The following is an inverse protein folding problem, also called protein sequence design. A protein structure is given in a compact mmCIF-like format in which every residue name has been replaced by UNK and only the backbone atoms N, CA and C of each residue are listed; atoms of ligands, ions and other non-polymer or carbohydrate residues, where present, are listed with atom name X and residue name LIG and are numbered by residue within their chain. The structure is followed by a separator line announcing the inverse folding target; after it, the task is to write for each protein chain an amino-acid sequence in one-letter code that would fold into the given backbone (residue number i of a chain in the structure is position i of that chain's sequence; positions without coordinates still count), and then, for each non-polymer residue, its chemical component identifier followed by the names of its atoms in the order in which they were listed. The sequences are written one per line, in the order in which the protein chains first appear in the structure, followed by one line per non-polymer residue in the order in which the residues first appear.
data_IF_624276667659
#
_entry.id   IF_624276667659
#
_cell.length_a   1.000
_cell.length_b   1.000
_cell.length_c   1.000
_cell.angle_alpha   90.00
_cell.angle_beta   90.00
_cell.angle_gamma   90.00
#
_symmetry.space_group_name_H-M   'P 1'
#
loop_
_entity.id
_entity.type
_entity.pdbx_description
1 polymer ?
#
# COMPACT_ATOMS: atom_id res chain seq x y z
N UNK A 1 -29.14 20.77 -19.43
CA UNK A 1 -28.30 20.73 -20.38
C UNK A 1 -27.10 20.16 -19.16
N UNK A 2 -26.43 18.69 -19.57
CA UNK A 2 -25.33 18.32 -18.84
C UNK A 2 -24.10 18.38 -19.35
N UNK A 3 -23.12 19.34 -18.97
CA UNK A 3 -22.24 19.28 -19.25
C UNK A 3 -21.05 20.32 -18.49
N UNK A 4 -20.63 19.43 -17.32
CA UNK A 4 -19.29 19.09 -17.61
C UNK A 4 -18.45 17.53 -16.72
N UNK A 5 -18.90 16.49 -17.48
CA UNK A 5 -18.08 15.38 -16.92
C UNK A 5 -16.94 15.37 -17.18
N UNK A 6 -15.97 15.72 -16.54
CA UNK A 6 -14.68 16.25 -16.68
C UNK A 6 -14.12 15.02 -15.57
N UNK A 7 -13.63 14.14 -16.37
CA UNK A 7 -13.08 12.92 -15.82
C UNK A 7 -11.26 13.34 -15.23
N UNK A 8 -10.11 12.32 -15.03
CA UNK A 8 -10.23 11.72 -13.70
C UNK A 8 -8.63 12.38 -13.43
N UNK A 9 -8.76 12.03 -11.68
CA UNK A 9 -7.37 11.70 -11.53
C UNK A 9 -6.31 12.73 -12.22
N UNK A 10 -6.08 13.44 -12.54
CA UNK A 10 -4.94 14.54 -12.73
C UNK A 10 -4.10 15.40 -11.75
N UNK A 11 -3.37 14.64 -11.12
CA UNK A 11 -1.92 15.08 -10.01
C UNK A 11 -1.52 14.14 -9.38
N UNK A 12 -0.74 12.79 -10.06
CA UNK A 12 0.19 11.93 -9.38
C UNK A 12 1.53 12.29 -9.70
N UNK A 13 1.70 13.66 -10.24
CA UNK A 13 3.12 14.05 -11.02
C UNK A 13 4.18 14.48 -10.05
N UNK A 14 3.04 15.28 -8.62
CA UNK A 14 3.93 15.91 -7.68
C UNK A 14 4.84 14.97 -6.28
N UNK A 15 4.59 13.63 -6.74
CA UNK A 15 4.67 12.13 -5.68
C UNK A 15 6.26 12.10 -5.33
N UNK A 16 7.17 12.32 -6.88
CA UNK A 16 8.10 11.57 -6.97
C UNK A 16 9.62 12.34 -6.47
N UNK A 17 9.17 13.54 -6.34
CA UNK A 17 10.10 14.73 -5.38
C UNK A 17 10.09 14.67 -3.88
N UNK A 18 8.75 14.24 -2.90
CA UNK A 18 8.57 14.20 -2.03
C UNK A 18 9.07 12.13 -1.26
N UNK A 19 9.53 11.82 -2.07
CA UNK A 19 9.57 10.90 -1.11
C UNK A 19 11.65 10.76 -1.32
N UNK A 20 11.55 11.72 -0.36
CA UNK A 20 12.93 11.10 0.41
C UNK A 20 13.07 10.71 1.65
N UNK A 21 13.30 9.25 1.65
CA UNK A 21 13.02 8.55 3.44
C UNK A 21 13.33 9.08 4.17
N UNK A 22 12.83 10.38 4.44
CA UNK A 22 12.93 10.97 5.72
C UNK A 22 12.50 9.95 6.62
N UNK A 23 13.25 9.01 7.81
CA UNK A 23 12.79 8.09 8.47
C UNK A 23 11.80 8.95 9.29
N UNK A 24 10.76 8.67 9.15
CA UNK A 24 9.33 8.53 9.69
C UNK A 24 8.66 7.55 10.03
N UNK A 25 8.52 7.19 11.02
CA UNK A 25 7.76 5.81 11.35
C UNK A 25 6.33 6.13 10.79
N UNK A 26 5.77 4.96 10.42
CA UNK A 26 4.38 4.40 10.08
C UNK A 26 3.64 5.59 10.76
N UNK A 27 2.98 5.73 10.66
CA UNK A 27 1.84 6.61 11.11
C UNK A 27 1.23 5.28 12.28
N UNK A 28 0.61 6.07 13.42
CA UNK A 28 0.27 4.88 14.56
C UNK A 28 -0.94 3.57 13.46
N UNK A 29 -0.78 2.51 14.77
CA UNK A 29 -2.22 1.85 13.77
C UNK A 29 -3.47 2.50 14.15
N UNK A 30 -4.13 3.35 14.58
CA UNK A 30 -5.39 3.81 14.53
C UNK A 30 -5.53 4.99 13.74
N UNK A 31 -4.65 5.35 12.90
CA UNK A 31 -4.47 6.47 12.36
C UNK A 31 -4.44 5.74 10.18
N UNK A 32 -3.77 4.45 10.81
CA UNK A 32 -2.73 3.81 9.27
C UNK A 32 -3.59 3.14 8.72
N UNK A 33 -4.52 3.42 7.49
CA UNK A 33 -5.62 2.74 6.59
C UNK A 33 -6.42 2.97 7.31
N UNK A 34 -7.44 4.28 7.62
CA UNK A 34 -8.00 4.21 8.35
C UNK A 34 -8.56 3.46 9.07
N UNK A 35 -7.99 3.38 10.31
CA UNK A 35 -7.88 2.52 11.57
C UNK A 35 -8.12 0.90 11.50
N UNK A 36 -7.38 0.26 10.07
CA UNK A 36 -7.29 -0.76 9.81
C UNK A 36 -5.57 -0.90 8.61
N UNK A 37 -4.79 -0.91 9.79
CA UNK A 37 -3.17 -0.93 9.34
C UNK A 37 -2.97 -2.34 8.78
N UNK A 38 -3.77 -3.72 8.93
CA UNK A 38 -3.49 -4.94 8.26
C UNK A 38 -4.08 -4.55 7.25
N UNK A 39 -5.04 -4.26 6.61
CA UNK A 39 -5.25 -3.99 4.93
C UNK A 39 -4.46 -3.52 4.19
N UNK A 40 -3.62 -2.38 4.80
CA UNK A 40 -2.36 -2.04 4.05
C UNK A 40 -1.62 -2.70 3.95
N UNK A 41 -1.03 -3.33 4.87
CA UNK A 41 0.10 -4.34 4.35
C UNK A 41 -0.43 -5.32 3.59
N UNK A 42 -2.29 -6.06 3.66
CA UNK A 42 -2.65 -6.81 2.85
C UNK A 42 -2.38 -6.54 1.24
N UNK A 43 -2.83 -4.85 1.14
CA UNK A 43 -2.37 -4.30 -0.65
C UNK A 43 -1.25 -4.51 -0.72
N UNK A 44 -0.07 -4.04 -0.58
CA UNK A 44 1.15 -3.55 -0.45
C UNK A 44 1.61 -5.39 -0.55
N UNK A 45 1.46 -5.99 0.01
CA UNK A 45 2.16 -7.63 -0.27
C UNK A 45 1.38 -7.99 -1.70
N UNK A 46 0.20 -7.66 -1.72
CA UNK A 46 -0.95 -8.17 -3.72
C UNK A 46 0.10 -7.13 -4.34
N UNK A 47 0.75 -6.06 -4.21
CA UNK A 47 1.36 -5.23 -5.36
C UNK A 47 2.70 -5.83 -5.35
N UNK A 48 3.56 -6.32 -4.27
CA UNK A 48 4.33 -6.91 -4.17
C UNK A 48 4.83 -8.00 -5.31
N UNK A 49 3.44 -8.99 -5.07
CA UNK A 49 3.81 -9.97 -5.91
C UNK A 49 3.83 -9.60 -7.38
N UNK A 50 3.07 -8.40 -7.81
CA UNK A 50 3.22 -8.23 -9.41
C UNK A 50 3.76 -7.16 -9.59
N UNK A 51 4.74 -6.75 -8.90
CA UNK A 51 5.30 -5.46 -9.22
C UNK A 51 6.53 -6.14 -10.71
N UNK A 52 7.29 -7.17 -10.48
CA UNK A 52 7.85 -7.16 -11.61
C UNK A 52 7.78 -7.27 -13.03
N UNK A 53 5.80 -8.06 -13.30
CA UNK A 53 5.15 -7.93 -13.91
C UNK A 53 4.96 -6.09 -14.71
N UNK A 54 4.35 -5.68 -13.57
CA UNK A 54 4.12 -4.50 -14.08
C UNK A 54 4.81 -3.89 -14.38
N UNK A 55 5.87 -3.96 -13.62
CA UNK A 55 7.32 -2.87 -13.95
C UNK A 55 8.00 -3.12 -15.31
N UNK A 56 8.15 -4.38 -15.88
CA UNK A 56 8.74 -4.84 -16.92
C UNK A 56 7.73 -4.99 -18.19
N UNK A 57 6.80 -4.58 -17.90
CA UNK A 57 5.44 -3.97 -19.17
C UNK A 57 5.51 -2.23 -19.35
N UNK A 58 5.39 -1.91 -17.81
CA UNK A 58 5.33 -0.36 -18.13
C UNK A 58 3.27 -0.39 -17.93
N UNK A 59 2.97 -1.13 -17.30
CA UNK A 59 1.51 -0.80 -17.37
C UNK A 59 1.09 0.55 -16.43
N UNK A 60 0.27 1.31 -17.51
CA UNK A 60 -0.40 2.04 -16.72
C UNK A 60 -1.54 2.18 -15.79
N UNK A 61 -2.23 3.40 -15.46
CA UNK A 61 -3.14 2.89 -14.33
C UNK A 61 -4.50 2.17 -14.69
N UNK A 62 -4.96 2.42 -15.88
CA UNK A 62 -5.79 1.52 -16.38
C UNK A 62 -5.67 -0.06 -16.49
N UNK A 63 -4.44 -0.45 -17.19
CA UNK A 63 -3.78 -1.91 -17.13
C UNK A 63 -3.33 -2.23 -15.84
N UNK A 64 -3.04 -1.59 -14.96
CA UNK A 64 -2.97 -1.93 -13.71
C UNK A 64 -4.31 -2.62 -13.40
N UNK A 65 -5.31 -1.64 -13.14
CA UNK A 65 -6.81 -2.17 -12.83
C UNK A 65 -7.35 -3.44 -13.08
N UNK A 66 -7.25 -3.36 -14.47
CA UNK A 66 -7.48 -4.71 -15.16
C UNK A 66 -6.59 -5.41 -14.54
N UNK A 67 -5.46 -5.06 -14.90
CA UNK A 67 -4.76 -6.60 -14.31
C UNK A 67 -5.29 -7.28 -12.88
N UNK A 68 -5.51 -6.18 -11.81
CA UNK A 68 -5.98 -6.69 -10.62
C UNK A 68 -7.12 -7.15 -11.07
N UNK A 69 -8.10 -7.16 -11.05
CA UNK A 69 -9.52 -7.64 -11.57
C UNK A 69 -9.21 -8.94 -11.92
N UNK A 70 -8.26 -9.14 -13.22
CA UNK A 70 -8.11 -10.61 -13.32
C UNK A 70 -7.25 -11.52 -12.21
N UNK A 71 -6.79 -11.12 -11.26
CA UNK A 71 -6.15 -11.47 -10.59
C UNK A 71 -7.02 -11.84 -9.44
N UNK A 72 -8.26 -11.52 -9.06
CA UNK A 72 -9.48 -11.57 -8.35
C UNK A 72 -9.59 -13.28 -7.86
N UNK A 73 -9.53 -13.54 -6.78
CA UNK A 73 -9.74 -15.20 -6.51
C UNK A 73 -8.53 -16.02 -7.21
N UNK A 74 -7.45 -15.26 -7.55
CA UNK A 74 -6.27 -16.36 -7.98
C UNK A 74 -5.42 -16.13 -7.33
N UNK A 75 -4.83 -15.65 -6.23
CA UNK A 75 -4.23 -14.85 -5.08
C UNK A 75 -4.01 -16.58 -4.39
N UNK A 76 -2.77 -16.65 -3.81
CA UNK A 76 -2.58 -17.64 -3.08
C UNK A 76 -2.81 -17.10 -1.51
N UNK A 77 -3.91 -16.82 -0.88
CA UNK A 77 -3.88 -16.60 -0.39
C UNK A 77 -3.18 -16.97 1.33
N UNK A 78 -2.46 -18.27 1.59
CA UNK A 78 -1.85 -18.92 2.79
C UNK A 78 -0.25 -17.32 2.46
N UNK A 79 -0.02 -17.66 0.92
CA UNK A 79 1.11 -16.95 1.37
C UNK A 79 1.07 -15.60 1.20
N UNK A 80 -0.21 -14.96 0.64
CA UNK A 80 -0.20 -13.54 1.15
C UNK A 80 -0.62 -13.24 2.43
N UNK A 81 -1.79 -13.86 3.36
CA UNK A 81 -1.57 -13.54 4.64
C UNK A 81 0.05 -14.11 5.18
N UNK A 82 0.64 -14.52 5.17
CA UNK A 82 1.58 -15.18 5.82
C UNK A 82 2.45 -13.75 5.60
N UNK A 83 2.55 -13.03 4.45
CA UNK A 83 3.93 -11.81 4.74
C UNK A 83 3.11 -11.29 4.76
N UNK A 84 2.33 -10.68 4.38
CA UNK A 84 1.26 -9.74 5.30
C UNK A 84 0.84 -9.54 6.85
N UNK A 85 1.22 -10.93 7.42
CA UNK A 85 0.98 -11.24 8.72
C UNK A 85 2.46 -10.65 9.60
N UNK A 86 3.86 -11.09 8.76
CA UNK A 86 4.92 -10.72 9.12
C UNK A 86 5.43 -9.08 8.91
N UNK A 87 4.87 -8.57 7.96
CA UNK A 87 5.19 -7.10 7.60
C UNK A 87 4.29 -6.37 9.09
N UNK A 88 2.72 -6.90 9.24
CA UNK A 88 2.08 -6.05 10.27
C UNK A 88 3.36 -6.27 11.70
N UNK A 89 3.40 -7.52 12.33
CA UNK A 89 3.76 -7.30 13.27
C UNK A 89 5.30 -6.44 13.48
N UNK A 90 5.79 -6.48 12.39
CA UNK A 90 7.14 -5.67 12.28
C UNK A 90 6.83 -4.36 12.42
N UNK A 91 5.87 -3.70 11.90
CA UNK A 91 4.97 -2.87 12.12
C UNK A 91 4.98 -2.28 13.41
N UNK A 92 4.04 -3.34 14.12
CA UNK A 92 3.57 -3.26 15.74
C UNK A 92 4.62 -2.90 16.31
N UNK A 93 6.00 -4.22 16.41
CA UNK A 93 6.93 -4.13 17.26
C UNK A 93 7.68 -3.07 16.98
N UNK A 94 8.07 -2.25 15.98
CA UNK A 94 8.38 -0.60 15.71
C UNK A 94 7.60 0.82 16.82
N UNK A 95 6.06 0.23 16.56
CA UNK A 95 5.29 0.69 17.34
C UNK A 95 5.19 1.09 18.80
N UNK A 96 5.68 -0.40 19.49
CA UNK A 96 6.30 -1.06 20.75
C UNK A 96 6.45 -0.48 21.40
N UNK A 97 7.97 -0.55 20.58
CA UNK A 97 9.56 0.27 21.17
C UNK A 97 9.47 1.94 20.74
N UNK A 98 9.03 1.98 20.40
CA UNK A 98 8.81 3.71 19.99
C UNK A 98 8.12 4.33 21.60
N UNK A 99 7.16 3.52 22.23
CA UNK A 99 6.13 4.01 23.26
C UNK A 99 6.88 3.71 24.35
N UNK A 100 8.11 2.83 24.45
CA UNK A 100 8.98 2.59 25.89
C UNK A 100 9.97 3.74 25.67
N UNK A 101 10.36 4.26 24.91
CA UNK A 101 11.41 5.26 24.89
C UNK A 101 10.54 6.52 25.29
N UNK A 102 9.29 6.64 25.55
CA UNK A 102 8.81 8.12 26.63
C UNK A 102 8.31 8.16 28.24
N UNK A 103 8.62 6.89 28.33
CA UNK A 103 8.25 6.64 30.13
C UNK A 103 9.44 6.68 31.05
N UNK A 104 10.76 7.18 30.58
CA UNK A 104 11.98 7.36 31.40
C UNK A 104 12.41 8.80 31.65
#
# INVERSE_FOLDING_TARGET
NISSLSRPCDDITDISNTIKPKGGNLPPPEEFGGGNPFLMFLCITVLRQHRDLIMRTGMDYNEMAMHFDKMVRKHDVNKVLNMARQMYAAYLKMHSESHSHLNV
#
